data_IF_887867842929
#
_entry.id   IF_887867842929
#
_cell.length_a   1.000
_cell.length_b   1.000
_cell.length_c   1.000
_cell.angle_alpha   90.00
_cell.angle_beta   90.00
_cell.angle_gamma   90.00
#
_symmetry.space_group_name_H-M   'P 1'
#
loop_
_entity.id
_entity.type
_entity.pdbx_description
1 polymer ?
#
# COMPACT_ATOMS: atom_id res chain seq x y z
N UNK A 1 22.49 -22.87 -36.78
CA UNK A 1 22.17 -23.84 -35.17
C UNK A 1 22.93 -22.72 -34.13
N UNK A 2 22.15 -22.14 -33.68
CA UNK A 2 22.22 -21.04 -32.42
C UNK A 2 22.02 -21.95 -31.12
N UNK A 3 23.44 -22.06 -30.48
CA UNK A 3 23.16 -22.25 -29.45
C UNK A 3 22.42 -22.45 -28.38
N UNK A 4 21.26 -23.33 -28.29
CA UNK A 4 20.53 -24.31 -27.38
C UNK A 4 20.53 -24.10 -25.85
N UNK A 5 21.56 -24.35 -25.35
CA UNK A 5 22.09 -25.10 -24.30
C UNK A 5 22.96 -24.30 -23.53
N UNK A 6 22.92 -22.75 -23.34
CA UNK A 6 24.04 -22.18 -23.01
C UNK A 6 23.07 -21.56 -21.92
N UNK A 7 23.37 -22.15 -20.23
CA UNK A 7 22.76 -21.90 -19.20
C UNK A 7 22.81 -20.74 -18.57
N UNK A 8 21.68 -19.69 -19.32
CA UNK A 8 21.83 -18.24 -18.46
C UNK A 8 21.66 -18.24 -16.91
N UNK A 9 21.26 -19.13 -16.35
CA UNK A 9 21.19 -19.10 -14.76
C UNK A 9 22.22 -18.64 -14.30
N UNK A 10 23.31 -19.26 -14.23
CA UNK A 10 24.58 -18.83 -13.95
C UNK A 10 24.92 -17.18 -14.19
N UNK A 11 25.45 -17.00 -15.14
CA UNK A 11 25.38 -15.45 -15.47
C UNK A 11 24.61 -14.73 -15.28
N UNK A 12 23.11 -14.69 -15.16
CA UNK A 12 22.00 -13.46 -14.55
C UNK A 12 22.24 -14.09 -12.96
N UNK A 13 22.53 -15.10 -12.44
CA UNK A 13 22.83 -14.85 -10.85
C UNK A 13 23.78 -14.17 -10.84
N UNK A 14 24.53 -14.58 -11.40
CA UNK A 14 26.22 -13.50 -10.70
C UNK A 14 25.92 -12.60 -11.57
N UNK A 15 25.57 -11.66 -12.42
CA UNK A 15 25.47 -10.26 -12.55
C UNK A 15 24.47 -10.23 -11.46
N UNK A 16 23.34 -10.14 -11.00
CA UNK A 16 22.70 -10.25 -10.00
C UNK A 16 23.54 -9.80 -8.55
N UNK A 17 24.18 -11.02 -8.29
CA UNK A 17 24.94 -10.80 -7.39
C UNK A 17 25.67 -9.66 -7.06
N UNK A 18 26.60 -9.66 -8.69
CA UNK A 18 27.73 -8.32 -8.77
C UNK A 18 26.90 -7.09 -8.49
N UNK A 19 25.91 -6.77 -9.18
CA UNK A 19 25.30 -5.66 -9.00
C UNK A 19 24.56 -5.00 -8.42
N UNK A 20 24.50 -4.06 -7.50
CA UNK A 20 23.62 -3.30 -6.94
C UNK A 20 22.23 -2.63 -7.62
N UNK A 21 21.48 -2.61 -6.96
CA UNK A 21 19.95 -2.36 -7.66
C UNK A 21 20.27 -1.32 -9.68
N UNK A 22 20.15 -2.73 -10.35
CA UNK A 22 19.94 -2.14 -11.66
C UNK A 22 18.98 -2.40 -11.88
N UNK A 23 18.43 -1.48 -13.19
CA UNK A 23 17.05 -1.87 -13.75
C UNK A 23 17.35 -2.62 -14.62
N UNK A 24 15.83 -3.34 -14.95
CA UNK A 24 15.71 -4.50 -15.33
C UNK A 24 16.85 -4.51 -16.82
N UNK A 25 16.47 -3.35 -17.68
CA UNK A 25 17.26 -2.83 -18.82
C UNK A 25 18.46 -2.85 -18.78
N UNK A 26 19.36 -2.92 -17.66
CA UNK A 26 20.40 -2.34 -17.47
C UNK A 26 20.73 -3.88 -17.16
N UNK A 27 20.62 -4.48 -16.37
CA UNK A 27 20.81 -6.49 -16.17
C UNK A 27 20.67 -7.10 -17.36
N UNK A 28 19.66 -6.72 -18.23
CA UNK A 28 19.42 -7.23 -19.99
C UNK A 28 21.08 -6.98 -20.53
N UNK A 29 21.20 -5.56 -20.39
CA UNK A 29 21.83 -4.98 -21.47
C UNK A 29 23.84 -5.50 -20.64
N UNK A 30 23.85 -5.94 -19.20
CA UNK A 30 25.24 -6.34 -19.03
C UNK A 30 25.54 -7.68 -19.12
N UNK A 31 24.26 -8.43 -19.30
CA UNK A 31 24.26 -10.38 -19.38
C UNK A 31 24.25 -10.14 -20.82
N UNK A 32 23.78 -9.32 -21.77
CA UNK A 32 23.64 -9.39 -22.97
C UNK A 32 25.24 -9.42 -23.48
N UNK A 33 25.60 -8.20 -23.42
CA UNK A 33 27.50 -7.76 -23.49
C UNK A 33 28.23 -9.27 -23.27
N UNK A 34 27.43 -9.64 -21.83
CA UNK A 34 28.89 -10.64 -21.55
C UNK A 34 28.77 -12.19 -22.16
N UNK A 35 27.18 -12.63 -22.70
CA UNK A 35 27.13 -13.61 -23.21
C UNK A 35 27.12 -13.54 -24.54
N UNK A 36 27.43 -12.37 -25.36
CA UNK A 36 26.86 -12.26 -27.14
C UNK A 36 25.85 -12.60 -27.30
N UNK A 37 24.59 -12.81 -26.49
CA UNK A 37 23.19 -13.37 -27.00
C UNK A 37 22.45 -12.12 -26.93
N UNK A 38 21.25 -12.35 -27.89
CA UNK A 38 20.08 -11.19 -28.20
C UNK A 38 19.71 -10.76 -26.84
N UNK A 39 19.35 -9.06 -27.05
CA UNK A 39 18.99 -8.85 -25.52
C UNK A 39 17.22 -9.53 -25.03
N UNK A 40 16.53 -9.94 -26.25
CA UNK A 40 15.39 -10.41 -26.51
C UNK A 40 15.47 -11.93 -25.43
N UNK A 41 16.32 -13.06 -25.96
CA UNK A 41 16.90 -14.05 -25.14
C UNK A 41 16.96 -13.68 -23.53
N UNK A 42 17.93 -13.06 -23.60
CA UNK A 42 17.89 -12.89 -21.60
C UNK A 42 17.11 -11.78 -21.33
N UNK A 43 16.01 -11.18 -21.90
CA UNK A 43 14.55 -11.12 -21.04
C UNK A 43 13.90 -11.52 -21.29
N UNK A 44 13.87 -12.53 -21.74
CA UNK A 44 12.82 -13.56 -21.83
C UNK A 44 13.57 -15.12 -20.89
N UNK A 45 14.22 -14.93 -20.48
CA UNK A 45 15.05 -16.08 -19.20
C UNK A 45 14.63 -15.38 -18.12
N UNK A 46 15.18 -14.04 -18.10
CA UNK A 46 15.00 -12.79 -16.80
C UNK A 46 13.42 -13.04 -16.29
N UNK A 47 12.55 -12.50 -17.66
CA UNK A 47 11.13 -13.11 -17.24
C UNK A 47 10.57 -14.52 -16.68
N UNK A 48 11.26 -15.90 -17.35
CA UNK A 48 10.82 -16.79 -16.76
C UNK A 48 11.46 -17.47 -15.43
N UNK A 49 12.70 -16.60 -15.05
CA UNK A 49 12.82 -16.80 -13.70
C UNK A 49 12.48 -15.86 -12.73
N UNK A 50 11.71 -15.53 -13.19
CA UNK A 50 10.69 -13.99 -11.99
C UNK A 50 9.57 -15.14 -11.89
N UNK A 51 8.92 -14.96 -13.35
CA UNK A 51 7.71 -15.74 -12.93
C UNK A 51 8.25 -17.33 -12.26
N UNK A 52 9.16 -18.08 -12.34
CA UNK A 52 9.06 -19.24 -11.36
C UNK A 52 9.52 -18.96 -9.89
N UNK A 53 10.01 -17.70 -9.13
CA UNK A 53 10.02 -16.89 -8.43
C UNK A 53 11.33 -16.68 -7.89
N UNK A 54 12.38 -16.93 -9.00
CA UNK A 54 13.89 -16.79 -8.69
C UNK A 54 14.56 -15.54 -8.91
N UNK A 55 13.46 -14.39 -8.93
CA UNK A 55 13.82 -13.03 -9.07
C UNK A 55 12.73 -12.82 -8.82
N UNK A 56 13.40 -11.29 -7.94
CA UNK A 56 11.69 -10.46 -7.45
C UNK A 56 12.41 -9.04 -7.93
N UNK A 57 11.48 -8.58 -9.26
CA UNK A 57 11.60 -7.27 -9.07
C UNK A 57 11.05 -5.86 -8.48
N UNK A 58 11.87 -5.32 -7.69
CA UNK A 58 10.71 -4.01 -6.79
C UNK A 58 10.79 -3.28 -7.65
N UNK A 59 9.64 -2.01 -7.74
CA UNK A 59 9.87 -1.30 -7.97
C UNK A 59 10.62 0.07 -7.35
N UNK A 60 11.49 0.93 -8.25
CA UNK A 60 12.45 2.00 -7.55
C UNK A 60 11.35 2.74 -7.04
N UNK A 61 12.15 2.76 -5.25
CA UNK A 61 11.51 3.58 -4.66
C UNK A 61 11.34 5.23 -5.34
N UNK A 62 10.10 5.79 -4.86
CA UNK A 62 10.68 7.46 -5.21
C UNK A 62 11.37 8.17 -4.45
N UNK A 63 12.37 9.25 -4.76
CA UNK A 63 13.46 10.24 -3.82
C UNK A 63 12.50 10.97 -2.79
N UNK A 64 11.54 11.36 -3.27
CA UNK A 64 10.78 12.40 -2.60
C UNK A 64 9.33 11.77 -1.88
N UNK A 65 9.07 12.51 -0.44
CA UNK A 65 8.08 12.11 0.09
C UNK A 65 6.92 12.66 -0.39
N UNK A 66 7.00 13.88 -1.15
CA UNK A 66 5.91 14.95 -1.28
C UNK A 66 5.91 14.40 -2.99
N UNK A 67 6.85 13.91 -3.64
CA UNK A 67 6.65 13.01 -4.86
C UNK A 67 6.22 11.63 -4.54
N UNK A 68 6.50 10.68 -3.62
CA UNK A 68 5.38 9.76 -3.66
C UNK A 68 4.02 9.76 -3.30
N UNK A 69 3.48 11.43 -3.00
CA UNK A 69 1.85 11.64 -2.25
C UNK A 69 1.46 12.19 -3.50
N UNK A 70 1.79 12.81 -5.17
CA UNK A 70 1.60 13.22 -5.79
C UNK A 70 1.98 12.24 -6.90
N UNK A 71 2.50 10.79 -6.49
CA UNK A 71 2.40 9.47 -7.48
C UNK A 71 1.32 8.82 -7.59
N UNK A 72 1.07 7.97 -8.40
CA UNK A 72 0.04 6.87 -8.47
C UNK A 72 0.13 6.26 -7.40
N UNK A 73 0.96 6.13 -6.56
CA UNK A 73 1.39 5.29 -5.53
C UNK A 73 0.10 6.05 -4.19
N UNK A 74 0.13 7.21 -4.31
CA UNK A 74 -0.26 8.12 -3.32
C UNK A 74 -1.98 8.43 -3.39
N UNK A 75 -2.35 7.99 -4.42
CA UNK A 75 -4.04 8.25 -4.86
C UNK A 75 -4.62 7.53 -3.96
N UNK A 76 -4.17 6.49 -3.49
CA UNK A 76 -5.13 5.65 -2.29
C UNK A 76 -4.78 6.60 -1.09
N UNK A 77 -4.07 7.47 -0.65
CA UNK A 77 -4.52 8.16 0.51
C UNK A 77 -5.60 9.58 0.22
N UNK A 78 -5.06 10.22 -0.81
CA UNK A 78 -5.98 11.28 -1.12
C UNK A 78 -7.48 10.47 -1.60
N UNK A 79 -7.97 9.33 -2.20
CA UNK A 79 -9.04 8.76 -2.07
C UNK A 79 -9.70 8.53 -0.50
N UNK A 80 -8.99 7.94 0.15
CA UNK A 80 -9.26 7.20 1.80
C UNK A 80 -9.56 8.86 2.42
N UNK A 81 -8.07 9.74 2.32
CA UNK A 81 -8.87 10.98 2.81
C UNK A 81 -10.24 11.80 2.43
N UNK A 82 -10.26 11.95 0.82
CA UNK A 82 -11.48 12.64 0.41
C UNK A 82 -12.70 12.05 0.58
N UNK A 83 -12.82 10.86 0.97
CA UNK A 83 -13.95 9.81 1.48
C UNK A 83 -13.70 10.05 3.03
N UNK A 84 -13.07 10.14 3.92
CA UNK A 84 -13.20 9.75 5.37
C UNK A 84 -13.65 11.72 6.00
N UNK A 85 -13.24 12.69 5.02
CA UNK A 85 -13.34 13.93 5.16
C UNK A 85 -14.79 14.91 4.96
N UNK A 86 -15.09 14.03 3.37
CA UNK A 86 -16.52 13.79 2.90
C UNK A 86 -17.52 13.18 3.54
N UNK A 87 -17.20 11.81 4.66
CA UNK A 87 -18.21 11.92 5.55
C UNK A 87 -17.97 12.30 6.91
N UNK A 88 -17.27 12.45 7.39
CA UNK A 88 -17.37 13.84 8.40
C UNK A 88 -18.33 14.69 8.16
N UNK A 89 -18.25 15.53 6.91
CA UNK A 89 -18.76 16.82 6.13
C UNK A 89 -19.96 17.03 6.28
N UNK A 90 -20.65 15.40 5.41
CA UNK A 90 -21.90 15.04 5.40
C UNK A 90 -22.97 14.68 6.97
N UNK A 91 -22.46 14.35 7.88
CA UNK A 91 -22.42 13.44 9.08
C UNK A 91 -22.59 15.32 9.68
N UNK A 92 -21.53 16.24 9.74
CA UNK A 92 -21.88 17.35 10.42
C UNK A 92 -22.86 18.10 9.71
N UNK A 93 -23.57 18.17 8.37
CA UNK A 93 -24.22 19.13 7.53
C UNK A 93 -25.75 18.97 7.66
N UNK A 94 -25.56 17.48 7.28
CA UNK A 94 -27.10 16.42 6.80
C UNK A 94 -27.74 16.84 8.18
N UNK A 95 -28.58 17.41 8.88
CA UNK A 95 -29.36 17.17 10.10
C UNK A 95 -30.90 16.62 9.78
N UNK A 96 -31.28 17.24 8.75
CA UNK A 96 -32.81 16.63 7.67
C UNK A 96 -32.83 17.03 6.91
N UNK A 97 -34.00 15.80 6.01
CA UNK A 97 -34.31 16.21 5.40
C UNK A 97 -33.90 14.66 3.94
N UNK A 98 -33.89 14.54 2.59
CA UNK A 98 -34.34 13.60 1.84
C UNK A 98 -32.71 13.28 1.60
N UNK A 99 -31.72 13.81 1.97
CA UNK A 99 -30.49 13.29 2.32
C UNK A 99 -30.07 12.56 3.72
N UNK A 100 -30.61 12.03 4.28
CA UNK A 100 -30.76 11.61 5.02
C UNK A 100 -29.95 9.91 5.05
N UNK A 101 -30.59 9.07 4.27
CA UNK A 101 -29.98 8.05 3.38
C UNK A 101 -28.58 8.13 3.18
N UNK A 102 -28.08 9.19 2.35
CA UNK A 102 -26.96 9.22 2.14
C UNK A 102 -25.80 9.51 3.55
N UNK A 103 -26.04 9.85 4.69
CA UNK A 103 -25.64 10.65 6.02
C UNK A 103 -25.13 9.16 6.48
N UNK A 104 -26.49 8.45 6.70
CA UNK A 104 -26.34 6.81 7.27
C UNK A 104 -25.39 5.92 6.41
N UNK A 105 -25.62 5.77 5.36
CA UNK A 105 -24.65 5.18 4.26
C UNK A 105 -23.07 5.38 4.39
N UNK A 106 -22.74 6.39 4.37
CA UNK A 106 -21.07 6.81 5.02
C UNK A 106 -20.91 7.38 5.59
N UNK A 107 -21.90 7.03 7.03
CA UNK A 107 -21.86 7.22 8.22
C UNK A 107 -21.20 5.96 8.31
N UNK A 108 -21.75 4.84 8.10
CA UNK A 108 -21.54 3.44 8.60
C UNK A 108 -20.47 2.97 7.66
N UNK A 109 -19.96 3.11 6.51
CA UNK A 109 -18.79 2.99 6.13
C UNK A 109 -17.33 3.32 6.31
N UNK A 110 -17.81 5.11 7.08
CA UNK A 110 -16.53 5.58 7.33
C UNK A 110 -16.10 4.86 9.06
N UNK A 111 -17.40 4.23 9.40
CA UNK A 111 -17.02 3.95 11.16
C UNK A 111 -16.75 2.35 10.71
N UNK A 112 -17.03 1.30 9.97
CA UNK A 112 -17.23 0.13 9.74
C UNK A 112 -16.02 -0.20 8.83
N UNK A 113 -15.26 0.90 8.31
CA UNK A 113 -14.48 0.12 7.22
C UNK A 113 -12.76 0.87 7.58
N UNK A 114 -12.98 2.45 7.52
CA UNK A 114 -12.08 3.31 7.12
C UNK A 114 -10.77 3.43 8.47
N UNK A 115 -11.68 3.15 9.35
CA UNK A 115 -10.47 3.13 10.75
C UNK A 115 -9.68 1.67 10.60
N UNK A 116 -10.45 0.36 10.22
CA UNK A 116 -9.97 -0.58 10.19
C UNK A 116 -8.88 -0.83 8.60
N UNK A 117 -9.07 -0.41 7.75
CA UNK A 117 -8.84 -0.02 6.43
C UNK A 117 -7.16 0.64 6.71
N UNK A 118 -7.19 1.95 7.30
CA UNK A 118 -6.07 2.60 7.76
C UNK A 118 -4.96 2.23 8.32
N UNK A 119 -5.58 1.19 9.33
CA UNK A 119 -4.52 0.74 10.57
C UNK A 119 -4.13 -0.72 9.88
N UNK A 120 -4.55 -1.31 8.70
CA UNK A 120 -4.07 -2.16 8.14
C UNK A 120 -3.35 -1.86 7.12
N UNK A 121 -3.23 -0.79 6.88
CA UNK A 121 -2.08 -0.41 5.68
C UNK A 121 -1.45 0.42 6.28
N UNK A 122 -1.76 0.94 7.29
CA UNK A 122 -0.20 1.34 8.47
C UNK A 122 0.61 0.15 8.73
N UNK A 123 0.03 -1.31 9.15
CA UNK A 123 0.78 -2.67 9.78
C UNK A 123 1.55 -3.28 8.51
N UNK A 124 0.77 -3.07 7.77
CA UNK A 124 0.95 -4.26 6.30
C UNK A 124 1.19 -2.86 5.24
N UNK A 125 2.46 -2.15 5.43
CA UNK A 125 2.48 -1.09 3.89
C UNK A 125 2.57 -2.08 2.73
N UNK A 126 3.24 -3.44 3.03
CA UNK A 126 3.66 -4.04 1.54
C UNK A 126 2.08 -4.92 1.17
N UNK A 127 1.77 -4.56 -0.69
CA UNK A 127 0.64 -5.53 -1.44
C UNK A 127 0.25 -6.34 -1.52
N UNK A 128 2.07 -7.20 -1.28
CA UNK A 128 1.75 -8.76 -1.52
C UNK A 128 2.02 -9.58 -0.29
N UNK A 129 1.97 -8.94 1.05
CA UNK A 129 1.98 -9.45 2.82
C UNK A 129 0.67 -10.25 2.33
N UNK A 130 -0.20 -10.18 2.07
CA UNK A 130 -1.78 -10.77 2.01
C UNK A 130 -2.49 -10.70 0.60
N UNK A 131 -3.53 -11.59 0.86
CA UNK A 131 -4.51 -11.97 -0.21
C UNK A 131 -5.26 -10.75 -0.24
N UNK A 132 -5.86 -10.26 -1.42
CA UNK A 132 -6.66 -9.06 -1.47
C UNK A 132 -8.38 -9.31 -0.68
N UNK A 133 -8.79 -10.23 -0.37
CA UNK A 133 -9.75 -11.02 0.56
C UNK A 133 -9.71 -11.07 2.39
N UNK A 134 -8.09 -10.99 2.76
CA UNK A 134 -7.58 -11.42 3.70
C UNK A 134 -7.60 -9.94 4.38
N UNK A 135 -6.50 -9.18 3.82
CA UNK A 135 -7.10 -7.44 3.88
C UNK A 135 -8.09 -6.97 4.50
N UNK A 136 -9.21 -7.33 3.16
CA UNK A 136 -10.64 -6.93 3.82
C UNK A 136 -11.92 -7.14 4.84
N UNK A 137 -11.11 -8.68 5.10
CA UNK A 137 -11.77 -9.19 6.41
C UNK A 137 -11.13 -8.98 7.37
N UNK A 138 -9.75 -8.43 7.78
CA UNK A 138 -8.78 -7.46 8.67
C UNK A 138 -9.25 -6.39 9.07
N UNK A 139 -9.67 -5.88 8.13
CA UNK A 139 -9.94 -4.13 8.02
C UNK A 139 -11.29 -4.35 8.47
N UNK A 140 -12.29 -4.78 8.27
CA UNK A 140 -13.31 -5.33 8.81
C UNK A 140 -13.43 -5.64 10.55
N UNK A 141 -12.91 -6.05 10.72
CA UNK A 141 -12.16 -7.23 12.11
C UNK A 141 -12.03 -6.00 13.19
N UNK A 142 -10.79 -5.43 12.34
CA UNK A 142 -10.38 -4.23 13.37
C UNK A 142 -10.86 -2.90 13.39
N UNK A 143 -12.10 -2.41 12.25
CA UNK A 143 -12.85 -1.35 12.61
C UNK A 143 -13.99 -1.82 13.64
N UNK A 144 -14.29 -3.23 13.54
CA UNK A 144 -15.24 -3.67 14.59
C UNK A 144 -14.67 -3.75 16.45
N UNK A 145 -13.31 -3.82 16.15
CA UNK A 145 -12.70 -4.03 17.45
C UNK A 145 -12.18 -2.39 17.57
N UNK A 146 -11.93 -1.53 16.99
CA UNK A 146 -11.74 -0.45 17.72
C UNK A 146 -12.68 1.12 17.82
N UNK A 147 -13.77 0.56 16.89
CA UNK A 147 -14.91 1.50 17.09
C UNK A 147 -15.16 2.05 18.16
N UNK A 148 -16.04 0.22 19.15
CA UNK A 148 -16.88 0.18 20.27
C UNK A 148 -15.80 0.37 21.40
N UNK A 149 -14.33 0.33 21.25
CA UNK A 149 -13.05 1.04 22.71
C UNK A 149 -13.33 2.19 22.48
N UNK A 150 -13.51 3.21 20.86
CA UNK A 150 -13.73 4.33 20.93
C UNK A 150 -14.57 5.33 21.44
N UNK A 151 -16.04 4.62 21.53
CA UNK A 151 -17.15 4.55 22.01
C UNK A 151 -16.80 4.37 23.90
N UNK A 152 -16.42 3.09 24.50
CA UNK A 152 -15.84 3.49 25.52
C UNK A 152 -15.43 4.35 25.88
N UNK A 153 -14.17 4.66 25.62
CA UNK A 153 -12.63 5.56 25.71
C UNK A 153 -13.99 7.08 26.02
N UNK A 154 -14.39 7.59 25.31
CA UNK A 154 -15.28 8.89 24.83
C UNK A 154 -16.09 8.60 26.07
N UNK A 155 -16.81 7.51 26.89
CA UNK A 155 -18.04 7.66 27.93
C UNK A 155 -16.77 7.96 28.67
N UNK A 156 -15.35 7.92 29.17
CA UNK A 156 -14.97 8.32 30.45
C UNK A 156 -14.64 9.56 30.21
N UNK A 157 -14.72 10.47 29.06
CA UNK A 157 -14.19 11.63 28.70
C UNK A 157 -16.01 12.80 29.06
N UNK A 158 -15.44 14.03 29.49
CA UNK A 158 -16.45 14.80 29.49
C UNK A 158 -17.49 14.56 28.73
N UNK A 159 -16.92 14.81 27.01
CA UNK A 159 -18.52 15.06 26.04
C UNK A 159 -19.02 13.72 26.18
N UNK A 160 -18.89 12.65 26.88
CA UNK A 160 -19.63 11.37 26.82
C UNK A 160 -19.56 10.68 25.04
N UNK A 161 -21.13 9.97 25.53
CA UNK A 161 -21.25 9.24 23.78
C UNK A 161 -22.25 9.61 23.12
N UNK A 162 -21.67 11.21 22.40
CA UNK A 162 -22.34 11.46 21.80
C UNK A 162 -22.00 11.87 20.51
N UNK A 163 -22.78 11.97 19.18
CA UNK A 163 -22.10 11.75 17.81
C UNK A 163 -21.31 12.71 17.24
N UNK A 164 -21.10 13.74 17.50
CA UNK A 164 -19.87 14.69 17.52
C UNK A 164 -18.35 14.49 17.88
N UNK A 165 -18.32 13.82 19.69
CA UNK A 165 -16.96 13.09 20.16
C UNK A 165 -17.00 11.89 19.01
N UNK A 166 -17.94 10.98 18.78
CA UNK A 166 -17.54 9.62 18.27
C UNK A 166 -17.11 9.71 16.80
N UNK A 167 -17.89 10.94 16.18
CA UNK A 167 -17.38 10.97 14.86
C UNK A 167 -16.17 11.82 14.74
N UNK A 168 -15.74 12.77 15.46
CA UNK A 168 -14.56 13.53 15.18
C UNK A 168 -13.08 12.68 15.57
N UNK A 169 -12.98 11.72 17.28
CA UNK A 169 -12.79 10.90 17.61
C UNK A 169 -12.14 10.29 16.48
N UNK A 170 -13.16 9.16 15.86
CA UNK A 170 -13.23 8.04 14.82
C UNK A 170 -12.05 8.69 13.48
N UNK A 171 -12.73 9.95 13.21
CA UNK A 171 -12.00 10.57 12.17
C UNK A 171 -10.76 11.24 11.73
N UNK A 172 -10.34 11.51 13.03
CA UNK A 172 -9.30 11.80 13.93
C UNK A 172 -7.81 11.07 14.26
N UNK A 173 -8.13 9.30 14.64
CA UNK A 173 -7.84 8.59 14.44
C UNK A 173 -7.56 7.86 13.42
N UNK A 174 -7.94 7.98 12.46
CA UNK A 174 -8.14 7.59 10.66
C UNK A 174 -7.14 8.13 10.34
N UNK A 175 -7.41 9.56 9.90
CA UNK A 175 -6.14 10.46 9.31
C UNK A 175 -4.73 10.09 10.25
N UNK A 176 -4.79 10.31 11.58
CA UNK A 176 -3.90 9.76 12.15
C UNK A 176 -3.11 8.52 11.78
N UNK A 177 -4.05 7.25 11.44
CA UNK A 177 -3.40 6.34 10.88
C UNK A 177 -2.78 6.31 9.82
N UNK A 178 -4.04 7.16 9.06
CA UNK A 178 -3.60 7.10 7.49
C UNK A 178 -2.14 7.59 6.95
N UNK A 179 -2.05 8.63 8.03
CA UNK A 179 -0.19 9.72 7.75
C UNK A 179 0.34 8.65 8.34
N UNK A 180 0.51 7.42 9.53
CA UNK A 180 1.27 6.46 9.58
C UNK A 180 1.60 5.39 8.54
N UNK A 181 0.47 5.72 7.89
CA UNK A 181 0.49 4.49 6.72
C UNK A 181 1.62 5.16 5.83
N UNK A 182 1.46 6.34 5.56
CA UNK A 182 1.81 7.15 4.36
C UNK A 182 3.82 7.20 4.65
N UNK A 183 3.52 7.70 5.83
CA UNK A 183 5.27 7.89 6.54
C UNK A 183 5.89 6.36 6.43
N UNK A 184 5.00 4.65 7.15
CA UNK A 184 5.72 3.64 6.79
C UNK A 184 5.87 3.24 5.48
N UNK A 185 5.29 4.12 4.31
CA UNK A 185 5.42 3.21 3.58
C UNK A 185 6.61 4.09 2.71
N UNK A 186 6.70 5.57 2.64
CA UNK A 186 7.82 6.32 2.86
C UNK A 186 9.15 5.17 2.84
N UNK A 187 9.34 5.53 4.45
CA UNK A 187 10.56 5.30 4.71
C UNK A 187 11.02 3.38 4.04
N UNK A 188 9.63 2.74 4.11
CA UNK A 188 10.44 1.04 3.01
C UNK A 188 10.94 1.67 1.63
N UNK A 189 9.95 2.59 1.19
CA UNK A 189 10.55 3.07 0.16
C UNK A 189 11.80 3.57 -0.15
N UNK A 190 12.44 4.05 1.11
CA UNK A 190 14.12 4.62 1.53
C UNK A 190 15.01 3.61 1.72
N UNK A 191 14.50 2.36 2.08
CA UNK A 191 15.54 1.75 2.50
C UNK A 191 15.88 0.98 1.30
N UNK A 192 17.51 1.04 0.99
CA UNK A 192 17.56 0.21 0.03
C UNK A 192 17.46 -1.41 0.25
N UNK A 193 16.37 -2.02 -0.51
CA UNK A 193 16.45 -3.48 0.02
C UNK A 193 17.79 -3.91 -1.26
N UNK A 194 18.27 -4.92 -0.30
CA UNK A 194 19.07 -5.98 -0.93
C UNK A 194 18.43 -6.20 -1.84
N UNK A 195 18.92 -5.73 -3.65
CA UNK A 195 17.62 -6.13 -4.86
C UNK A 195 17.25 -7.18 -4.95
N UNK A 196 17.47 -8.15 -4.27
CA UNK A 196 17.37 -9.53 -4.55
C UNK A 196 17.51 -10.18 -3.43
N UNK A 197 16.57 -10.14 -2.44
CA UNK A 197 15.83 -11.26 -1.44
C UNK A 197 14.64 -11.48 -1.57
#
# INVERSE_FOLDING_TARGET
MVDVDKDLHSPIRAAVSRGKCTTVNQLVEAVSRETGLPKSRVAYEVYLMWKRGELSIEHEPPENAVMFLASVDGVWYWITLAITLASLIVVMLVKGGPLIPIRYLLGAISVLFMPGYSMVEALYPRGDEMAPLERLALSIGLSLAVVPLIGLMLNYTPWGIKLIPVVSSNTALTIALLTAAALRKMRYASIPGNCFT
#
